data_IF_007159973845
#
_entry.id   IF_007159973845
#
_cell.length_a   1.000
_cell.length_b   1.000
_cell.length_c   1.000
_cell.angle_alpha   90.00
_cell.angle_beta   90.00
_cell.angle_gamma   90.00
#
_symmetry.space_group_name_H-M   'P 1'
#
loop_
_entity.id
_entity.type
_entity.pdbx_description
1 polymer ?
#
# COMPACT_ATOMS: atom_id res chain seq x y z
N UNK A 1 -18.35 -0.72 29.30
CA UNK A 1 -16.87 -0.55 28.94
C UNK A 1 -16.93 0.80 28.58
N UNK A 2 -16.20 1.08 29.65
CA UNK A 2 -15.95 3.33 29.25
C UNK A 2 -14.61 3.66 27.84
N UNK A 3 -15.45 4.84 27.52
CA UNK A 3 -14.55 4.81 26.42
C UNK A 3 -12.77 4.76 26.16
N UNK A 4 -12.36 4.98 26.84
CA UNK A 4 -11.08 4.69 27.10
C UNK A 4 -10.48 3.13 26.61
N UNK A 5 -10.85 2.22 27.41
CA UNK A 5 -10.97 0.81 26.32
C UNK A 5 -11.45 0.41 25.53
N UNK A 6 -12.83 1.51 25.04
CA UNK A 6 -12.81 0.92 23.12
C UNK A 6 -11.40 1.84 22.07
N UNK A 7 -11.45 2.83 22.82
CA UNK A 7 -10.42 3.94 21.86
C UNK A 7 -8.92 2.87 22.23
N UNK A 8 -8.02 2.13 23.17
CA UNK A 8 -6.96 1.20 23.00
C UNK A 8 -7.71 -0.09 22.47
N UNK A 9 -8.36 -1.14 22.48
CA UNK A 9 -8.68 -1.38 21.57
C UNK A 9 -8.78 -0.86 20.08
N UNK A 10 -9.19 -0.25 19.69
CA UNK A 10 -9.27 0.47 17.85
C UNK A 10 -7.72 0.76 18.03
N UNK A 11 -6.92 1.35 18.65
CA UNK A 11 -5.40 1.58 18.29
C UNK A 11 -4.60 0.07 17.99
N UNK A 12 -4.56 -0.70 18.77
CA UNK A 12 -4.00 -2.01 18.63
C UNK A 12 -4.27 -3.07 17.51
N UNK A 13 -5.44 -2.86 17.07
CA UNK A 13 -6.50 -3.24 15.72
C UNK A 13 -6.04 -2.20 14.58
N UNK A 14 -5.05 -0.79 14.97
CA UNK A 14 -4.86 -0.20 13.35
C UNK A 14 -3.45 -0.64 13.66
N UNK A 15 -2.66 -0.88 14.78
CA UNK A 15 -1.55 -1.18 14.59
C UNK A 15 -1.41 -2.60 13.52
N UNK A 16 -2.29 -3.50 14.29
CA UNK A 16 -2.51 -4.94 13.27
C UNK A 16 -2.60 -4.46 12.06
N UNK A 17 -3.57 -3.93 11.14
CA UNK A 17 -4.06 -3.92 10.18
C UNK A 17 -2.83 -2.82 9.19
N UNK A 18 -1.89 -1.81 10.04
CA UNK A 18 -0.72 -1.19 9.42
C UNK A 18 0.13 -2.62 9.27
N UNK A 19 0.46 -3.48 9.75
CA UNK A 19 1.22 -4.07 9.79
C UNK A 19 0.99 -5.21 9.22
N UNK A 20 -0.40 -5.55 8.66
CA UNK A 20 -1.08 -6.72 7.42
C UNK A 20 -0.95 -5.70 5.99
N UNK A 21 -1.23 -4.48 6.18
CA UNK A 21 -1.17 -4.08 4.80
C UNK A 21 0.29 -3.47 4.48
N UNK A 22 1.52 -3.20 5.33
CA UNK A 22 2.67 -3.88 5.09
C UNK A 22 3.54 -4.68 4.55
N UNK A 23 3.08 -5.21 4.68
CA UNK A 23 3.11 -7.26 4.50
C UNK A 23 2.56 -7.43 3.08
N UNK A 24 1.12 -7.15 2.93
CA UNK A 24 0.60 -7.19 1.74
C UNK A 24 1.23 -6.52 0.36
N UNK A 25 1.55 -5.06 0.99
CA UNK A 25 2.20 -4.27 0.03
C UNK A 25 3.79 -4.94 -0.33
N UNK A 26 4.75 -5.26 0.86
CA UNK A 26 5.98 -5.95 -0.04
C UNK A 26 5.41 -7.13 -0.21
N UNK A 27 4.91 -7.72 -0.53
CA UNK A 27 4.40 -8.99 -1.66
C UNK A 27 3.90 -8.76 -2.83
N UNK A 28 3.30 -7.63 -2.83
CA UNK A 28 2.64 -7.04 -4.38
C UNK A 28 4.41 -6.75 -5.11
N UNK A 29 5.71 -6.02 -4.21
CA UNK A 29 6.36 -5.17 -4.37
C UNK A 29 7.06 -6.58 -4.87
N UNK A 30 7.49 -7.52 -4.04
CA UNK A 30 8.02 -8.38 -4.90
C UNK A 30 7.35 -9.26 -6.02
N UNK A 31 6.85 -9.54 -5.77
CA UNK A 31 6.30 -9.98 -7.43
C UNK A 31 6.48 -9.03 -8.35
N UNK A 32 6.20 -7.94 -8.30
CA UNK A 32 6.33 -7.07 -9.39
C UNK A 32 7.99 -6.68 -9.74
N UNK A 33 8.66 -6.62 -8.50
CA UNK A 33 10.57 -6.60 -8.99
C UNK A 33 10.91 -7.34 -9.50
N UNK A 34 10.11 -9.19 -9.51
CA UNK A 34 10.52 -10.33 -10.08
C UNK A 34 9.67 -10.25 -11.37
N UNK A 35 9.37 -9.27 -12.04
CA UNK A 35 9.17 -8.79 -13.37
C UNK A 35 7.51 -8.97 -13.92
N UNK A 36 6.81 -8.65 -12.92
CA UNK A 36 5.00 -8.48 -12.99
C UNK A 36 4.59 -7.40 -13.12
N UNK A 37 3.99 -7.32 -14.03
CA UNK A 37 3.23 -5.61 -14.28
C UNK A 37 2.02 -5.40 -13.82
N UNK A 38 1.58 -4.10 -13.54
CA UNK A 38 0.67 -3.77 -13.49
C UNK A 38 0.06 -2.74 -11.97
N UNK A 39 1.40 -3.08 -11.27
CA UNK A 39 1.00 -2.95 -9.76
C UNK A 39 0.99 -1.42 -9.67
N UNK A 40 1.73 -0.32 -10.39
CA UNK A 40 1.98 1.14 -10.65
C UNK A 40 1.18 1.07 -11.29
N UNK A 41 0.58 0.69 -12.87
CA UNK A 41 -0.13 0.52 -13.87
C UNK A 41 0.51 1.98 -14.75
N UNK A 42 1.78 1.70 -14.82
CA UNK A 42 2.65 2.92 -15.69
C UNK A 42 2.19 2.20 -17.11
N UNK A 43 1.88 0.96 -17.67
CA UNK A 43 1.41 1.17 -19.07
C UNK A 43 -0.21 0.89 -19.25
N UNK A 44 -0.50 0.87 -20.81
CA UNK A 44 -1.62 0.80 -20.86
C UNK A 44 -2.35 -0.90 -21.09
N UNK A 45 -0.97 -2.12 -20.29
CA UNK A 45 -1.53 -3.02 -20.87
C UNK A 45 -2.63 -3.63 -19.55
N UNK A 46 -3.29 -3.79 -20.33
CA UNK A 46 -5.00 -4.60 -19.95
C UNK A 46 -4.70 -5.96 -19.13
N UNK A 47 -4.06 -6.58 -19.44
CA UNK A 47 -3.89 -8.23 -18.70
C UNK A 47 -3.47 -7.90 -17.31
N UNK A 48 -2.35 -7.05 -17.77
CA UNK A 48 -1.14 -6.77 -16.44
C UNK A 48 -2.24 -5.84 -15.47
N UNK A 49 -2.47 -5.30 -15.74
CA UNK A 49 -3.44 -4.18 -15.17
C UNK A 49 -4.78 -5.31 -14.25
N UNK A 50 -5.64 -6.16 -15.17
CA UNK A 50 -6.35 -7.28 -14.32
C UNK A 50 -6.17 -7.77 -13.70
N UNK A 51 -4.79 -8.46 -14.10
CA UNK A 51 -4.21 -9.22 -13.32
C UNK A 51 -3.74 -9.07 -11.70
N UNK A 52 -3.21 -7.31 -12.00
CA UNK A 52 -2.99 -6.81 -10.51
C UNK A 52 -4.25 -6.10 -9.61
N UNK A 53 -5.28 -6.03 -10.46
CA UNK A 53 -6.62 -5.34 -9.75
C UNK A 53 -7.05 -6.09 -8.18
N UNK A 54 -6.87 -7.21 -8.61
CA UNK A 54 -7.36 -8.04 -7.09
C UNK A 54 -6.52 -7.28 -6.09
N UNK A 55 -5.21 -7.51 -6.38
CA UNK A 55 -4.28 -6.87 -5.46
C UNK A 55 -4.53 -5.43 -5.42
N UNK A 56 -4.62 -4.85 -5.72
CA UNK A 56 -4.31 -3.14 -5.64
C UNK A 56 -6.23 -2.71 -5.22
N UNK A 57 -7.26 -3.62 -5.37
CA UNK A 57 -8.41 -3.67 -4.90
C UNK A 57 -8.12 -3.88 -2.64
N UNK A 58 -7.64 -4.93 -2.73
CA UNK A 58 -7.47 -5.61 -1.51
C UNK A 58 -6.23 -3.98 -0.71
N UNK A 59 -5.40 -3.93 -1.29
CA UNK A 59 -4.83 -2.93 -0.72
C UNK A 59 -5.25 -1.52 -0.43
N UNK A 60 -6.23 -1.06 -1.33
CA UNK A 60 -6.90 0.06 -1.02
C UNK A 60 -8.03 0.07 -0.30
N UNK A 61 -8.62 -1.47 -0.14
CA UNK A 61 -9.63 -1.33 1.19
C UNK A 61 -9.26 -1.52 2.68
N UNK A 62 -7.92 -1.51 2.50
CA UNK A 62 -7.06 -2.26 3.69
C UNK A 62 -6.32 -0.87 3.87
N UNK A 63 -6.03 0.18 2.99
CA UNK A 63 -5.45 1.69 3.47
C UNK A 63 -7.21 2.18 4.22
N UNK A 64 -7.92 2.55 3.05
CA UNK A 64 -9.31 3.28 3.67
C UNK A 64 -10.01 2.71 5.36
N UNK A 65 -9.78 1.36 5.84
CA UNK A 65 -9.78 1.07 6.98
C UNK A 65 -9.08 1.15 8.00
N UNK A 66 -7.75 1.81 7.39
CA UNK A 66 -6.51 2.25 8.64
C UNK A 66 -7.34 3.63 8.77
N UNK A 67 -6.97 3.98 7.70
CA UNK A 67 -7.61 5.86 7.31
C UNK A 67 -8.77 5.97 8.62
N UNK A 68 -10.01 4.99 8.19
CA UNK A 68 -10.90 5.37 9.05
C UNK A 68 -10.77 5.48 10.59
N UNK A 69 -9.55 4.55 11.20
CA UNK A 69 -9.57 4.60 11.96
C UNK A 69 -8.51 5.43 12.44
N UNK A 70 -7.53 5.66 11.95
CA UNK A 70 -6.74 6.63 12.61
C UNK A 70 -7.99 8.13 12.28
N UNK A 71 -8.69 8.55 11.97
CA UNK A 71 -9.26 9.41 12.27
C UNK A 71 -10.27 9.32 13.53
N UNK A 72 -10.77 7.78 13.97
CA UNK A 72 -11.13 7.66 14.88
C UNK A 72 -10.68 8.09 15.85
N UNK A 73 -9.31 7.65 16.35
CA UNK A 73 -8.01 8.01 17.19
C UNK A 73 -7.41 9.38 16.88
N UNK A 74 -8.22 10.17 16.09
CA UNK A 74 -7.51 12.04 15.61
C UNK A 74 -6.16 11.80 15.40
N UNK A 75 -5.78 10.69 14.56
CA UNK A 75 -4.35 10.79 14.23
C UNK A 75 -4.17 11.02 12.43
N UNK A 76 -3.12 11.54 11.99
CA UNK A 76 -2.99 11.77 10.70
C UNK A 76 -3.53 10.51 9.52
N UNK A 77 -4.06 10.60 8.25
CA UNK A 77 -3.83 9.62 7.19
C UNK A 77 -2.60 8.82 7.19
N UNK A 78 -2.95 7.35 6.85
CA UNK A 78 -2.11 6.70 6.52
C UNK A 78 -1.11 6.59 5.47
N UNK A 79 0.27 7.55 5.81
CA UNK A 79 0.77 7.62 4.71
C UNK A 79 1.80 6.82 3.71
N UNK A 80 1.97 5.73 4.57
CA UNK A 80 2.20 4.42 3.73
C UNK A 80 1.46 4.47 2.26
N UNK A 81 -0.03 4.24 2.90
CA UNK A 81 -1.23 3.88 2.01
C UNK A 81 -1.19 5.54 0.45
N UNK A 82 -1.32 6.54 1.40
CA UNK A 82 -1.10 7.67 0.13
C UNK A 82 0.27 8.15 -0.66
N UNK A 83 1.73 7.59 0.03
CA UNK A 83 2.67 7.23 -1.00
C UNK A 83 2.37 6.31 -2.13
N UNK A 84 1.75 5.06 -1.68
CA UNK A 84 1.79 4.40 -2.79
C UNK A 84 0.80 4.61 -4.14
N UNK A 85 -0.89 5.36 -3.09
CA UNK A 85 -1.39 5.82 -4.18
C UNK A 85 -1.23 6.46 -5.71
N UNK A 86 -0.04 7.76 -4.91
CA UNK A 86 0.66 8.60 -5.47
C UNK A 86 1.46 7.91 -6.24
N UNK A 87 2.25 6.56 -6.40
CA UNK A 87 3.14 6.21 -7.14
C UNK A 87 2.54 5.85 -8.26
N UNK A 88 1.04 5.70 -8.15
CA UNK A 88 0.42 4.82 -9.36
C UNK A 88 0.34 5.56 -10.51
N UNK A 89 -0.08 5.52 -11.85
CA UNK A 89 -0.56 5.79 -13.15
C UNK A 89 0.45 5.86 -13.94
N UNK A 90 0.15 7.26 -15.20
CA UNK A 90 0.68 7.09 -16.46
C UNK A 90 2.00 7.90 -15.67
N UNK A 91 3.23 7.55 -16.31
CA UNK A 91 4.68 8.13 -16.11
C UNK A 91 4.94 8.42 -17.64
N UNK A 92 6.38 9.64 -17.38
CA UNK A 92 6.70 9.42 -18.77
C UNK A 92 7.22 8.71 -19.27
N UNK A 93 8.31 9.12 -20.45
CA UNK A 93 8.56 8.10 -21.26
C UNK A 93 10.29 7.67 -20.76
N UNK A 94 10.62 8.73 -19.83
CA UNK A 94 12.06 8.74 -18.89
C UNK A 94 11.59 7.82 -17.72
N UNK A 95 10.80 7.70 -17.21
CA UNK A 95 10.86 6.72 -16.23
C UNK A 95 11.23 5.63 -16.06
N UNK A 96 11.19 4.56 -14.73
CA UNK A 96 12.01 3.91 -14.63
C UNK A 96 10.71 2.81 -14.61
N UNK A 97 11.29 1.40 -15.00
CA UNK A 97 10.21 0.43 -15.41
C UNK A 97 9.52 0.55 -13.97
N UNK A 98 8.36 -0.50 -14.00
CA UNK A 98 7.83 -1.29 -11.90
C UNK A 98 8.31 -2.06 -11.97
N UNK A 99 9.25 -2.87 -12.28
CA UNK A 99 9.94 -3.84 -11.65
C UNK A 99 11.29 -2.93 -10.91
N UNK A 100 11.91 -1.75 -11.27
CA UNK A 100 12.91 -0.85 -10.64
C UNK A 100 12.48 -0.30 -9.43
N UNK A 101 11.31 0.36 -9.90
CA UNK A 101 10.65 0.71 -8.89
C UNK A 101 10.35 -0.07 -7.87
N UNK A 102 9.78 -0.77 -8.08
CA UNK A 102 9.44 -1.99 -6.99
C UNK A 102 10.55 -2.05 -6.04
N UNK A 103 11.91 -2.07 -6.51
CA UNK A 103 12.94 -2.78 -5.64
C UNK A 103 13.26 -1.52 -5.31
N UNK A 104 13.18 -0.09 -5.56
CA UNK A 104 13.28 0.76 -4.83
C UNK A 104 12.37 1.13 -3.89
N UNK A 105 11.03 1.13 -4.02
CA UNK A 105 10.16 0.39 -2.52
C UNK A 105 10.67 -0.46 -1.85
N UNK A 106 11.11 -1.42 -2.14
CA UNK A 106 11.56 -2.66 -0.86
C UNK A 106 12.51 -2.24 -0.56
N UNK A 107 14.07 -1.34 -1.07
CA UNK A 107 15.13 -1.27 -0.53
C UNK A 107 14.57 0.02 0.68
N UNK A 108 14.04 0.93 0.60
CA UNK A 108 13.51 1.58 1.33
C UNK A 108 12.78 1.08 2.33
N UNK A 109 11.31 0.39 2.25
CA UNK A 109 10.62 0.10 3.34
C UNK A 109 11.96 -0.60 4.53
N UNK A 110 12.68 -1.37 3.91
CA UNK A 110 14.00 -2.69 4.31
C UNK A 110 14.96 -1.56 5.06
N UNK A 111 14.53 -0.21 4.91
CA UNK A 111 15.54 0.54 5.77
C UNK A 111 14.53 1.48 6.75
N UNK A 112 13.59 1.62 6.61
CA UNK A 112 12.73 2.01 8.06
C UNK A 112 12.23 0.68 9.01
N UNK A 113 12.42 -0.46 8.75
CA UNK A 113 12.52 -1.82 9.82
C UNK A 113 13.62 -1.56 10.77
#
# INVERSE_FOLDING_TARGET
>A
MAKGDRLARLDAHREEMESEYREALIAALRTTAAGKWGLFDHRKDRVARAAAAPIVAQLTDMGEEIDAAREQLGLPPFALHAEFLASRGPVGPEAVGEPKQAQAWLDRLSAED
#
